data_IF_290915495208
#
_entry.id   IF_290915495208
#
_cell.length_a   1.000
_cell.length_b   1.000
_cell.length_c   1.000
_cell.angle_alpha   90.00
_cell.angle_beta   90.00
_cell.angle_gamma   90.00
#
_symmetry.space_group_name_H-M   'P 1'
#
loop_
_entity.id
_entity.type
_entity.pdbx_description
1 polymer ?
#
# COMPACT_ATOMS: atom_id res chain seq x y z
N UNK A 1 -1.80 18.39 -1.05
CA UNK A 1 -0.70 17.94 0.24
C UNK A 1 -0.55 16.76 -0.41
N UNK A 2 1.28 16.09 -0.78
CA UNK A 2 1.55 15.25 -0.82
C UNK A 2 2.48 15.17 0.22
N UNK A 3 3.25 13.91 -0.13
CA UNK A 3 4.33 13.28 0.78
C UNK A 3 3.78 12.09 2.12
N UNK A 4 4.79 12.67 2.65
CA UNK A 4 5.04 11.93 4.03
C UNK A 4 3.75 12.14 5.06
N UNK A 5 3.27 13.46 4.61
CA UNK A 5 1.54 14.00 5.16
C UNK A 5 0.48 13.21 5.22
N UNK A 6 0.14 12.99 3.66
CA UNK A 6 -0.57 12.25 3.09
C UNK A 6 -0.47 10.87 3.26
N UNK A 7 0.51 10.11 3.64
CA UNK A 7 0.77 9.09 4.05
C UNK A 7 0.34 8.76 5.66
N UNK A 8 0.61 9.50 6.69
CA UNK A 8 0.48 9.03 7.81
C UNK A 8 -1.38 9.66 7.78
N UNK A 9 -1.97 10.33 7.37
CA UNK A 9 -3.66 10.27 7.16
C UNK A 9 -3.90 9.36 6.54
N UNK A 10 -3.63 8.42 5.60
CA UNK A 10 -4.09 7.62 5.10
C UNK A 10 -4.05 6.41 6.08
N UNK A 11 -2.59 6.09 6.74
CA UNK A 11 -2.35 5.33 8.03
C UNK A 11 -3.72 5.08 8.71
N UNK A 12 -3.74 6.11 9.58
CA UNK A 12 -4.98 6.99 10.14
C UNK A 12 -5.89 6.28 9.82
N UNK A 13 -6.22 6.75 8.71
CA UNK A 13 -7.71 6.68 8.33
C UNK A 13 -7.86 4.82 7.93
N UNK A 14 -6.95 4.21 7.93
CA UNK A 14 -7.14 2.66 7.42
C UNK A 14 -6.77 1.86 8.96
N UNK A 15 -6.82 2.54 9.82
CA UNK A 15 -6.24 2.48 11.33
C UNK A 15 -5.34 1.08 11.31
N UNK A 16 -4.60 1.25 10.62
CA UNK A 16 -3.16 0.69 10.81
C UNK A 16 -2.51 0.90 12.31
N UNK A 17 -2.37 -0.27 12.99
CA UNK A 17 -1.38 -0.86 14.13
C UNK A 17 -0.71 -1.73 13.63
N UNK A 18 0.24 -1.78 14.76
CA UNK A 18 1.24 -3.11 15.05
C UNK A 18 0.85 -4.68 14.53
N UNK A 19 -0.40 -4.58 14.48
CA UNK A 19 -1.18 -6.40 13.82
C UNK A 19 -1.30 -6.36 12.29
N UNK A 20 -1.60 -4.93 11.85
CA UNK A 20 -1.66 -5.04 10.35
C UNK A 20 -0.59 -5.72 9.34
N UNK A 21 -1.40 -6.03 8.07
CA UNK A 21 -0.07 -6.71 7.29
C UNK A 21 -1.04 -5.56 6.10
N UNK A 22 0.31 -4.81 5.73
CA UNK A 22 0.17 -3.73 4.67
C UNK A 22 0.68 -4.04 3.19
N UNK A 23 0.73 -3.57 2.41
CA UNK A 23 1.07 -3.61 1.20
C UNK A 23 1.19 -1.98 0.30
N UNK A 24 2.24 -1.64 0.35
CA UNK A 24 3.15 -0.57 -0.35
C UNK A 24 3.25 -0.99 -1.69
N UNK A 25 2.44 -0.02 -2.61
CA UNK A 25 2.39 -0.17 -3.83
C UNK A 25 3.18 1.31 -4.66
N UNK A 26 3.91 0.52 -5.58
CA UNK A 26 4.88 2.25 -5.61
C UNK A 26 6.08 2.33 -4.74
N UNK A 27 6.58 1.58 -4.18
CA UNK A 27 7.47 1.85 -3.27
C UNK A 27 8.82 2.99 -3.24
N UNK A 28 9.00 2.92 -4.47
CA UNK A 28 10.05 3.62 -5.00
C UNK A 28 11.76 2.96 -3.74
N UNK A 29 12.17 3.90 -3.50
CA UNK A 29 13.27 4.02 -2.68
C UNK A 29 12.66 3.37 -1.15
N UNK A 30 11.62 3.49 -0.78
CA UNK A 30 11.12 2.27 0.46
C UNK A 30 11.16 3.35 1.44
N UNK A 31 10.86 4.65 1.61
CA UNK A 31 10.93 5.79 2.94
C UNK A 31 9.61 5.42 3.48
N UNK A 32 8.56 5.67 2.58
CA UNK A 32 7.09 4.75 3.09
C UNK A 32 6.94 4.09 4.08
N UNK A 33 7.46 2.40 3.35
CA UNK A 33 7.42 1.10 4.27
C UNK A 33 8.19 1.02 5.52
N UNK A 34 9.39 2.06 5.32
CA UNK A 34 10.25 1.76 6.76
C UNK A 34 10.24 3.13 7.86
N UNK A 35 9.04 3.80 7.23
CA UNK A 35 7.77 4.49 8.26
C UNK A 35 7.11 3.90 8.58
N UNK A 36 6.25 3.53 8.06
CA UNK A 36 5.12 2.41 8.73
C UNK A 36 5.97 1.39 9.75
N UNK A 37 6.68 0.29 9.50
CA UNK A 37 7.42 -0.53 9.97
C UNK A 37 8.07 -0.09 11.18
N UNK A 38 8.52 1.14 11.10
CA UNK A 38 9.17 1.63 12.18
C UNK A 38 8.36 2.92 13.27
N UNK A 39 7.63 3.23 12.84
CA UNK A 39 6.72 4.09 13.60
C UNK A 39 5.27 3.33 13.74
N UNK A 40 4.74 2.35 13.23
CA UNK A 40 3.70 2.01 13.81
C UNK A 40 3.77 0.11 14.18
N UNK A 41 5.05 -0.25 13.97
CA UNK A 41 5.26 -1.86 14.22
C UNK A 41 4.35 -2.59 13.37
N UNK A 42 3.90 -1.93 11.50
CA UNK A 42 3.01 -3.27 11.10
C UNK A 42 3.95 -3.97 10.61
N UNK A 43 3.44 -4.60 9.66
CA UNK A 43 3.92 -5.94 9.03
C UNK A 43 3.95 -5.26 6.79
N UNK A 44 4.75 -4.83 6.57
CA UNK A 44 4.80 -4.38 5.36
C UNK A 44 5.70 -5.28 4.29
N UNK A 45 4.59 -5.64 3.23
CA UNK A 45 5.07 -5.80 1.80
C UNK A 45 5.34 -5.03 0.76
N UNK A 46 6.25 -4.91 -0.13
CA UNK A 46 6.24 -4.02 -0.60
C UNK A 46 6.16 -4.56 -2.72
N UNK A 47 5.54 -3.88 -3.10
CA UNK A 47 5.73 -4.18 -5.02
C UNK A 47 6.57 -2.62 -5.41
N UNK A 48 6.93 -2.74 -6.84
CA UNK A 48 7.36 -1.82 -7.20
C UNK A 48 6.00 -1.43 -8.47
N UNK A 49 5.32 -2.01 -8.93
CA UNK A 49 4.44 -2.01 -9.92
C UNK A 49 3.13 -2.65 -9.70
N UNK A 50 2.03 -2.16 -9.96
CA UNK A 50 0.81 -2.43 -9.59
C UNK A 50 0.73 -3.96 -10.23
N UNK A 51 0.86 -3.97 -11.62
CA UNK A 51 1.18 -5.22 -12.41
C UNK A 51 1.60 -6.59 -11.27
N UNK A 52 2.33 -6.33 -10.79
CA UNK A 52 3.16 -7.30 -9.45
C UNK A 52 2.03 -8.35 -8.38
N UNK A 53 0.94 -7.74 -8.29
CA UNK A 53 -0.05 -7.66 -7.19
C UNK A 53 -0.56 -9.08 -7.43
N UNK A 54 -1.01 -9.74 -8.51
CA UNK A 54 -1.59 -10.54 -9.44
C UNK A 54 -1.01 -11.95 -8.50
N UNK A 55 0.51 -11.97 -8.35
CA UNK A 55 0.63 -13.39 -7.20
C UNK A 55 0.39 -13.72 -5.68
N UNK A 56 -0.43 -12.26 -5.57
CA UNK A 56 -0.78 -12.38 -4.11
C UNK A 56 -2.63 -12.76 -4.05
N UNK A 57 -2.52 -13.51 -2.74
CA UNK A 57 -3.81 -14.37 -2.93
C UNK A 57 -4.89 -13.35 -2.19
N UNK A 58 -6.52 -13.34 -2.51
CA UNK A 58 -7.40 -12.33 -2.20
C UNK A 58 -7.06 -12.20 -0.84
N UNK A 59 -7.71 -11.30 -0.08
CA UNK A 59 -7.93 -10.86 1.42
C UNK A 59 -6.89 -11.01 2.53
N UNK A 60 -5.41 -10.90 1.78
CA UNK A 60 -4.29 -10.98 2.75
C UNK A 60 -3.85 -9.98 3.18
N UNK A 61 -3.88 -8.75 2.76
CA UNK A 61 -3.49 -7.51 3.48
C UNK A 61 -4.76 -6.57 4.02
N UNK A 62 -4.30 -6.51 5.41
CA UNK A 62 -5.14 -4.91 6.21
C UNK A 62 -5.63 -4.07 5.41
N UNK A 63 -5.00 -3.59 4.81
CA UNK A 63 -4.38 -2.47 3.42
C UNK A 63 -3.63 -2.44 2.32
N UNK A 64 -4.60 -1.71 1.50
CA UNK A 64 -3.54 -1.30 0.42
C UNK A 64 -3.12 0.36 0.49
N UNK A 65 -1.69 0.55 0.16
CA UNK A 65 -1.41 1.95 0.16
C UNK A 65 -0.46 2.51 -1.00
N UNK A 66 -0.89 2.88 -1.95
CA UNK A 66 -0.72 3.29 -3.58
C UNK A 66 -0.17 4.88 -3.18
N UNK A 67 1.33 5.14 -3.14
CA UNK A 67 1.56 6.47 -3.39
C UNK A 67 2.12 6.79 -5.30
N UNK A 68 1.31 7.80 -5.49
CA UNK A 68 2.29 8.04 -7.01
C UNK A 68 2.00 7.42 -8.42
N UNK A 69 2.24 5.79 -7.71
CA UNK A 69 1.95 4.97 -9.06
C UNK A 69 0.98 5.30 -9.90
N UNK A 70 -0.35 5.00 -8.76
CA UNK A 70 -1.46 5.32 -9.78
C UNK A 70 -1.75 6.20 -11.05
N UNK A 71 -1.06 7.30 -11.24
CA UNK A 71 -0.60 8.56 -11.71
C UNK A 71 -0.59 8.07 -13.39
N UNK A 72 0.56 6.80 -13.21
CA UNK A 72 1.20 6.93 -14.43
C UNK A 72 0.63 5.00 -15.19
N UNK A 73 -0.12 4.38 -14.26
CA UNK A 73 -0.88 3.57 -14.61
C UNK A 73 -1.48 3.47 -15.75
N UNK A 74 -1.99 2.91 -16.60
CA UNK A 74 -2.33 2.81 -18.58
C UNK A 74 -3.85 2.37 -18.12
N UNK A 75 -4.12 1.42 -16.86
CA UNK A 75 -5.23 0.66 -16.73
C UNK A 75 -5.61 1.00 -14.96
N UNK A 76 -6.48 2.12 -15.00
CA UNK A 76 -6.80 2.57 -12.73
C UNK A 76 -7.71 1.87 -12.65
N UNK A 77 -8.91 1.22 -13.33
CA UNK A 77 -9.45 0.43 -13.13
C UNK A 77 -8.97 -1.23 -12.66
N UNK A 78 -8.16 -1.87 -13.75
CA UNK A 78 -7.65 -3.01 -12.93
C UNK A 78 -7.06 -3.12 -11.98
N UNK A 79 -5.73 -1.70 -11.87
CA UNK A 79 -4.96 -1.69 -10.55
C UNK A 79 -6.22 -1.51 -9.55
N UNK A 80 -6.95 -1.01 -9.50
CA UNK A 80 -7.96 -0.49 -7.98
C UNK A 80 -8.47 -1.70 -8.25
N UNK A 81 -8.91 -2.64 -9.01
CA UNK A 81 -9.48 -3.74 -8.71
C UNK A 81 -8.84 -5.18 -8.01
N UNK A 82 -7.47 -4.89 -8.49
CA UNK A 82 -7.05 -5.82 -7.97
C UNK A 82 -6.20 -5.61 -6.52
N UNK A 83 -5.79 -4.47 -6.36
CA UNK A 83 -6.20 -3.72 -4.44
C UNK A 83 -7.07 -3.89 -3.87
N UNK A 84 -8.55 -3.75 -3.94
CA UNK A 84 -9.45 -4.46 -3.98
C UNK A 84 -9.78 -6.29 -3.77
N UNK A 85 -9.21 -6.53 -4.41
CA UNK A 85 -9.33 -8.29 -4.34
C UNK A 85 -8.12 -8.56 -3.49
N UNK A 86 -7.13 -8.31 -2.78
CA UNK A 86 -6.35 -8.80 -1.98
C UNK A 86 -6.32 -7.38 -0.72
N UNK A 87 -7.54 -7.05 -0.67
CA UNK A 87 -7.75 -6.47 0.65
C UNK A 87 -8.71 -7.22 1.28
N UNK A 88 -8.71 -7.12 3.01
CA UNK A 88 -9.93 -7.81 3.65
C UNK A 88 -11.03 -7.10 3.85
#
# INVERSE_FOLDING_TARGET
MGGLKATKELIELCHVDKNSYVLDVGCGVGITACYMAKRYGCKVNRIWRDDRIVPFEDNIFDAVISESVNAFTGNKQKAIGEYKRVVK
#
